data_IF_035032329043
#
_entry.id   IF_035032329043
#
_cell.length_a   1.000
_cell.length_b   1.000
_cell.length_c   1.000
_cell.angle_alpha   90.00
_cell.angle_beta   90.00
_cell.angle_gamma   90.00
#
_symmetry.space_group_name_H-M   'P 1'
#
loop_
_entity.id
_entity.type
_entity.pdbx_description
1 polymer ?
#
# COMPACT_ATOMS: atom_id res chain seq x y z
N UNK A 1 -58.27 -65.13 -33.14
CA UNK A 1 -58.54 -63.53 -33.99
C UNK A 1 -57.30 -63.10 -33.03
N UNK A 2 -56.51 -62.53 -34.00
CA UNK A 2 -55.11 -61.87 -33.03
C UNK A 2 -54.77 -60.37 -33.38
N UNK A 3 -55.17 -59.31 -32.96
CA UNK A 3 -55.22 -58.06 -33.36
C UNK A 3 -54.08 -57.68 -32.77
N UNK A 4 -53.30 -56.93 -34.03
CA UNK A 4 -51.74 -56.40 -34.15
C UNK A 4 -51.72 -54.62 -33.68
N UNK A 5 -51.36 -54.46 -32.63
CA UNK A 5 -51.25 -52.89 -32.48
C UNK A 5 -49.62 -52.97 -32.63
N UNK A 6 -49.43 -51.74 -33.84
CA UNK A 6 -48.48 -51.45 -34.64
C UNK A 6 -47.63 -50.00 -33.44
N UNK A 7 -46.39 -50.30 -32.82
CA UNK A 7 -45.99 -49.54 -31.95
C UNK A 7 -45.18 -48.42 -32.59
N UNK A 8 -45.98 -46.79 -32.21
CA UNK A 8 -45.43 -45.72 -33.00
C UNK A 8 -43.45 -45.48 -32.47
N UNK A 9 -42.91 -45.66 -33.35
CA UNK A 9 -40.96 -45.14 -33.39
C UNK A 9 -40.94 -43.85 -32.87
N UNK A 10 -40.81 -42.94 -32.04
CA UNK A 10 -40.64 -41.72 -31.24
C UNK A 10 -38.86 -41.79 -31.27
N UNK A 11 -38.32 -40.71 -32.59
CA UNK A 11 -37.47 -40.47 -32.78
C UNK A 11 -36.82 -39.44 -31.66
N UNK A 12 -35.75 -39.71 -30.87
CA UNK A 12 -34.78 -38.25 -29.83
C UNK A 12 -34.43 -37.62 -30.47
N UNK A 13 -35.00 -36.64 -31.12
CA UNK A 13 -33.84 -35.22 -31.46
C UNK A 13 -33.42 -34.83 -30.13
N UNK A 14 -31.53 -35.07 -30.22
CA UNK A 14 -31.20 -34.21 -29.10
C UNK A 14 -30.74 -33.12 -29.47
N UNK A 15 -31.67 -32.25 -28.65
CA UNK A 15 -31.41 -30.75 -28.39
C UNK A 15 -29.91 -30.56 -27.80
N UNK A 16 -29.44 -29.88 -28.56
CA UNK A 16 -27.74 -29.69 -28.00
C UNK A 16 -27.87 -28.70 -27.61
N UNK A 17 -28.05 -28.37 -26.01
CA UNK A 17 -27.78 -27.28 -25.60
C UNK A 17 -26.54 -26.83 -25.72
N UNK A 18 -26.17 -25.86 -26.35
CA UNK A 18 -24.66 -24.67 -26.82
C UNK A 18 -25.06 -23.89 -25.57
N UNK A 19 -24.02 -24.51 -24.82
CA UNK A 19 -23.28 -23.14 -23.21
C UNK A 19 -22.37 -22.50 -24.02
N UNK A 20 -23.08 -21.45 -24.48
CA UNK A 20 -22.47 -19.98 -25.10
C UNK A 20 -21.55 -19.80 -23.47
N UNK A 21 -20.33 -19.44 -23.82
CA UNK A 21 -19.74 -18.96 -22.14
C UNK A 21 -19.28 -17.35 -22.77
N UNK A 22 -20.22 -16.81 -21.97
CA UNK A 22 -20.31 -15.20 -21.91
C UNK A 22 -18.64 -15.06 -20.95
N UNK A 23 -17.82 -13.77 -21.85
CA UNK A 23 -16.35 -13.85 -21.23
C UNK A 23 -16.84 -13.03 -20.20
N UNK A 24 -16.21 -13.71 -19.21
CA UNK A 24 -16.10 -12.77 -17.83
C UNK A 24 -15.13 -11.79 -17.76
N UNK A 25 -16.09 -10.49 -18.12
CA UNK A 25 -16.22 -8.80 -18.40
C UNK A 25 -15.42 -8.78 -17.10
N UNK A 26 -13.55 -8.89 -17.32
CA UNK A 26 -13.18 -8.48 -15.95
C UNK A 26 -13.60 -7.07 -15.96
N UNK A 27 -14.30 -6.57 -14.42
CA UNK A 27 -14.56 -5.33 -14.01
C UNK A 27 -14.00 -4.67 -13.62
N UNK A 28 -12.42 -4.16 -14.64
CA UNK A 28 -11.15 -3.15 -14.12
C UNK A 28 -12.29 -2.01 -13.22
N UNK A 29 -11.86 -2.12 -11.89
CA UNK A 29 -11.97 -0.92 -11.23
C UNK A 29 -11.75 0.16 -11.97
N UNK A 30 -12.99 1.45 -11.64
CA UNK A 30 -12.94 2.47 -12.59
C UNK A 30 -11.94 3.30 -11.50
N UNK A 31 -10.87 4.34 -12.10
CA UNK A 31 -10.01 4.93 -11.48
C UNK A 31 -10.35 5.91 -10.33
N UNK A 32 -9.73 6.88 -9.58
CA UNK A 32 -9.63 8.16 -9.25
C UNK A 32 -10.42 8.79 -10.02
N UNK A 33 -10.94 9.76 -9.16
CA UNK A 33 -11.85 10.89 -10.52
C UNK A 33 -10.70 11.37 -11.09
N UNK A 34 -12.22 12.46 -12.37
CA UNK A 34 -11.29 12.68 -13.71
C UNK A 34 -10.16 13.74 -13.64
N UNK A 35 -10.04 14.72 -12.18
CA UNK A 35 -9.77 15.48 -12.43
C UNK A 35 -8.08 15.19 -11.81
N UNK A 36 -8.02 13.80 -11.36
CA UNK A 36 -6.62 13.53 -10.41
C UNK A 36 -6.06 12.50 -11.59
N UNK A 37 -4.57 13.24 -12.24
CA UNK A 37 -3.72 12.65 -12.34
C UNK A 37 -3.23 10.94 -12.66
N UNK A 38 -3.59 10.45 -13.26
CA UNK A 38 -3.71 8.49 -13.02
C UNK A 38 -3.01 7.96 -13.87
N UNK A 39 -1.93 7.42 -13.59
CA UNK A 39 -1.17 6.10 -14.32
C UNK A 39 -1.34 4.89 -14.11
N UNK A 40 -2.61 3.59 -15.12
CA UNK A 40 -2.80 2.49 -14.82
C UNK A 40 -1.67 1.61 -15.00
N UNK A 41 -1.81 0.29 -14.54
CA UNK A 41 -0.96 -0.57 -14.59
C UNK A 41 -0.43 -0.96 -16.13
N UNK A 42 -0.92 -1.01 -17.08
CA UNK A 42 -1.04 -0.90 -19.02
C UNK A 42 0.36 0.36 -19.01
N UNK A 43 1.11 1.85 -18.14
CA UNK A 43 1.19 2.10 -18.07
C UNK A 43 2.64 2.46 -18.31
N UNK A 44 3.07 1.57 -16.80
CA UNK A 44 4.10 1.12 -15.75
C UNK A 44 5.84 1.61 -16.78
N UNK A 45 5.69 0.86 -18.12
CA UNK A 45 6.65 0.54 -18.61
C UNK A 45 7.16 1.76 -19.72
N UNK A 46 6.18 3.10 -19.73
CA UNK A 46 6.48 4.03 -20.09
C UNK A 46 7.29 5.20 -19.27
N UNK A 47 7.30 4.95 -18.13
CA UNK A 47 8.64 5.99 -17.05
C UNK A 47 9.67 5.79 -17.42
N UNK A 48 10.77 6.64 -17.67
CA UNK A 48 11.53 6.55 -18.01
C UNK A 48 12.53 6.41 -16.43
N UNK A 49 13.89 5.87 -16.76
CA UNK A 49 14.92 5.93 -15.67
C UNK A 49 14.89 6.96 -15.19
N UNK A 50 15.07 8.35 -15.82
CA UNK A 50 15.59 10.09 -15.03
C UNK A 50 13.99 10.39 -14.86
N UNK A 51 12.84 9.94 -15.33
CA UNK A 51 11.95 10.59 -14.59
C UNK A 51 11.83 10.38 -12.80
N UNK A 52 11.28 11.49 -12.38
CA UNK A 52 11.39 12.03 -11.14
C UNK A 52 10.11 10.88 -10.29
N UNK A 53 9.61 10.52 -11.34
CA UNK A 53 7.88 9.95 -10.68
C UNK A 53 8.55 8.16 -10.96
N UNK A 54 9.91 7.63 -11.33
CA UNK A 54 10.11 6.46 -11.47
C UNK A 54 10.38 5.99 -9.25
N UNK A 55 9.71 5.09 -9.20
CA UNK A 55 9.57 4.12 -8.70
C UNK A 55 10.93 3.34 -8.07
N UNK A 56 11.65 3.45 -7.04
CA UNK A 56 12.99 3.26 -6.98
C UNK A 56 12.44 2.46 -5.39
N UNK A 57 13.13 1.11 -5.32
CA UNK A 57 12.85 0.39 -4.17
C UNK A 57 14.13 0.53 -3.44
N UNK A 58 13.72 0.82 -2.06
CA UNK A 58 14.01 1.25 -0.74
C UNK A 58 15.40 0.70 -0.21
N UNK A 59 15.70 -0.67 -0.23
CA UNK A 59 16.73 -1.55 -0.13
C UNK A 59 17.95 -1.60 -0.67
N UNK A 60 17.38 -0.92 -2.30
CA UNK A 60 18.56 -0.90 -2.93
C UNK A 60 19.42 -0.01 -2.90
N UNK A 61 18.94 1.11 -2.23
CA UNK A 61 19.60 2.11 -1.85
C UNK A 61 20.25 2.16 -0.80
N UNK A 62 19.62 1.75 0.17
CA UNK A 62 19.87 1.28 1.74
C UNK A 62 20.11 0.16 2.36
N UNK A 63 20.97 -1.33 2.36
CA UNK A 63 20.50 -2.42 2.99
C UNK A 63 20.26 -2.32 4.34
N UNK A 64 19.96 -1.30 5.31
CA UNK A 64 20.00 -1.07 6.56
C UNK A 64 18.62 -0.76 6.72
N UNK A 65 17.83 -0.35 5.73
CA UNK A 65 16.31 -0.56 5.69
C UNK A 65 16.12 -1.89 5.75
N UNK A 66 15.08 -2.08 6.69
CA UNK A 66 14.58 -3.62 6.96
C UNK A 66 13.21 -2.97 6.37
N UNK A 67 12.22 -4.78 6.06
CA UNK A 67 10.84 -4.57 5.60
C UNK A 67 10.31 -4.94 6.53
N UNK A 68 9.11 -5.16 7.48
CA UNK A 68 7.94 -5.12 7.70
C UNK A 68 6.57 -5.20 6.89
N UNK A 69 6.15 -5.16 5.88
CA UNK A 69 5.35 -4.94 4.76
C UNK A 69 4.36 -6.10 5.50
N UNK A 70 3.50 -4.90 6.15
CA UNK A 70 2.09 -5.10 6.71
C UNK A 70 0.87 -5.85 5.98
N UNK A 71 0.84 -5.33 4.72
CA UNK A 71 -0.45 -5.65 3.84
C UNK A 71 0.53 -6.75 2.73
N UNK A 72 1.94 -7.48 2.72
CA UNK A 72 1.77 -8.14 2.61
C UNK A 72 1.81 -10.04 3.16
N UNK A 73 0.96 -9.37 4.23
CA UNK A 73 0.74 -10.52 5.62
C UNK A 73 -0.25 -10.36 5.59
N UNK A 74 -0.84 -11.03 6.51
CA UNK A 74 -2.26 -11.21 6.80
C UNK A 74 -2.11 -10.21 8.83
N UNK A 75 -0.71 -9.94 8.67
CA UNK A 75 -0.99 -9.03 10.08
C UNK A 75 -1.17 -7.38 9.66
N UNK A 76 -2.24 -6.90 9.75
CA UNK A 76 -3.21 -5.58 9.29
C UNK A 76 -4.07 -5.64 9.65
N UNK A 77 -4.97 -4.59 9.46
CA UNK A 77 -6.06 -4.30 9.86
C UNK A 77 -7.24 -5.31 8.76
N UNK A 78 -7.15 -5.68 7.87
CA UNK A 78 -8.31 -6.57 7.33
C UNK A 78 -7.77 -7.71 7.48
N UNK A 79 -7.03 -8.38 8.10
CA UNK A 79 -6.52 -9.48 8.11
C UNK A 79 -6.70 -10.57 6.60
N UNK A 80 -6.35 -9.51 5.92
CA UNK A 80 -5.88 -10.38 4.12
C UNK A 80 -4.55 -10.01 3.77
N UNK A 81 -4.14 -10.64 2.85
CA UNK A 81 -2.32 -10.54 2.32
C UNK A 81 -3.49 -9.79 1.03
N UNK A 82 -2.65 -8.42 0.78
CA UNK A 82 -2.78 -7.57 -0.39
C UNK A 82 -2.44 -7.27 -1.28
N UNK A 83 -0.78 -7.45 -0.91
CA UNK A 83 0.24 -7.07 -1.89
C UNK A 83 0.79 -8.91 -2.02
N UNK A 84 0.97 -8.53 -3.41
CA UNK A 84 2.25 -9.89 -4.23
C UNK A 84 3.17 -10.30 -3.34
N UNK A 85 4.00 -8.92 -3.42
CA UNK A 85 5.34 -9.22 -2.68
C UNK A 85 6.11 -8.19 -1.47
N UNK A 86 6.56 -8.69 -0.56
CA UNK A 86 6.96 -7.90 0.56
C UNK A 86 7.96 -7.07 0.13
N UNK A 87 7.72 -5.67 -0.93
CA UNK A 87 9.22 -4.95 -1.46
C UNK A 87 8.50 -3.30 -0.85
N UNK A 88 8.97 -2.78 -0.86
CA UNK A 88 9.00 -0.76 -0.72
C UNK A 88 9.73 -0.12 -1.44
N UNK A 89 8.81 0.77 -2.18
CA UNK A 89 9.24 1.20 -3.47
C UNK A 89 8.45 3.22 -3.03
N UNK A 90 9.46 4.08 -3.14
CA UNK A 90 9.19 5.91 -3.61
C UNK A 90 9.16 6.08 -5.17
N UNK A 91 8.80 7.26 -4.79
CA UNK A 91 9.20 8.01 -6.19
C UNK A 91 10.67 8.80 -5.64
N UNK A 92 11.62 8.34 -6.89
CA UNK A 92 12.72 9.00 -6.72
C UNK A 92 13.31 9.51 -5.71
N UNK A 93 13.19 11.08 -5.52
CA UNK A 93 13.33 12.17 -4.74
C UNK A 93 12.92 11.65 -3.48
N UNK A 94 11.63 11.54 -2.96
CA UNK A 94 11.64 10.50 -1.88
C UNK A 94 12.30 9.31 -1.48
N UNK A 95 12.63 8.67 -2.54
CA UNK A 95 13.19 7.20 -2.15
C UNK A 95 14.54 7.58 -1.78
N UNK A 96 15.23 8.52 -2.31
CA UNK A 96 16.62 9.50 -2.06
C UNK A 96 16.57 10.12 -0.68
N UNK A 97 15.35 10.47 -0.44
CA UNK A 97 15.50 11.28 1.23
C UNK A 97 15.20 10.14 1.92
N UNK A 98 14.17 8.85 1.77
CA UNK A 98 14.61 8.09 2.82
C UNK A 98 15.92 7.49 3.20
N UNK A 99 16.67 7.42 2.24
CA UNK A 99 17.99 6.67 2.48
C UNK A 99 18.89 7.43 3.13
N UNK A 100 18.88 8.93 2.76
CA UNK A 100 19.51 10.11 4.06
C UNK A 100 18.76 9.64 5.20
N UNK A 101 17.59 9.81 5.98
CA UNK A 101 17.17 9.97 7.14
C UNK A 101 17.24 8.07 7.49
N UNK A 102 17.37 7.35 6.34
CA UNK A 102 18.44 6.06 7.42
C UNK A 102 19.88 6.03 6.89
N UNK A 103 20.08 7.03 6.84
CA UNK A 103 21.74 7.27 7.38
C UNK A 103 21.70 7.89 8.67
N UNK A 104 21.29 9.28 8.84
CA UNK A 104 20.63 9.82 10.07
C UNK A 104 20.80 8.99 11.47
N UNK A 105 19.77 8.13 11.13
CA UNK A 105 19.43 7.18 12.38
C UNK A 105 20.23 6.37 12.45
N UNK A 106 21.08 5.72 11.27
CA UNK A 106 22.07 4.72 11.74
C UNK A 106 23.52 4.99 12.64
N UNK A 107 23.43 6.56 12.54
CA UNK A 107 24.07 7.53 13.21
C UNK A 107 24.19 7.49 14.84
N UNK A 108 23.07 7.30 15.16
CA UNK A 108 22.30 7.31 16.08
C UNK A 108 22.34 6.04 16.90
N UNK A 109 22.38 4.76 15.75
CA UNK A 109 22.52 3.20 16.56
C UNK A 109 20.98 3.12 15.98
N UNK A 110 20.01 3.61 15.16
CA UNK A 110 18.93 2.84 14.61
C UNK A 110 19.04 2.47 13.17
N UNK A 111 17.94 2.03 12.84
CA UNK A 111 17.55 1.41 11.58
C UNK A 111 16.08 2.18 11.36
N UNK A 112 15.80 2.11 10.20
CA UNK A 112 14.26 2.25 9.73
C UNK A 112 13.59 0.50 9.09
N UNK A 113 12.37 0.54 9.59
CA UNK A 113 11.56 -0.36 9.18
C UNK A 113 10.81 0.01 8.94
N UNK A 114 10.23 -0.50 7.53
CA UNK A 114 9.41 -0.24 6.68
C UNK A 114 7.95 -0.83 6.43
N UNK A 115 6.72 -0.29 6.87
CA UNK A 115 5.84 -0.84 7.07
C UNK A 115 4.61 -1.06 5.71
N UNK A 116 4.53 0.22 4.77
CA UNK A 116 4.14 1.03 3.74
C UNK A 116 4.87 1.87 3.32
N UNK A 117 4.86 1.62 2.08
CA UNK A 117 5.54 2.73 1.02
C UNK A 117 4.71 2.90 -0.18
N UNK A 118 5.00 2.76 -1.44
CA UNK A 118 4.14 2.98 -2.75
C UNK A 118 3.20 1.45 -2.91
N UNK A 119 2.07 1.84 -2.78
CA UNK A 119 0.92 1.27 -2.98
C UNK A 119 -0.38 1.55 -3.95
N UNK A 120 0.00 0.62 -4.94
CA UNK A 120 -1.11 0.47 -5.73
C UNK A 120 -2.45 0.93 -5.26
N UNK A 121 -3.00 1.91 -6.65
CA UNK A 121 -4.98 2.82 -5.83
C UNK A 121 -5.97 1.51 -5.83
N UNK A 122 -5.65 0.25 -6.74
CA UNK A 122 -6.65 -1.26 -6.37
C UNK A 122 -6.53 -1.51 -5.05
N UNK A 123 -5.43 -0.97 -3.91
CA UNK A 123 -5.54 -1.68 -2.37
C UNK A 123 -5.48 -0.62 -2.15
N UNK A 124 -5.45 0.68 -1.94
CA UNK A 124 -6.17 1.82 -1.34
C UNK A 124 -7.35 1.35 -1.37
N UNK A 125 -8.21 1.07 -2.58
CA UNK A 125 -9.73 1.01 -2.96
C UNK A 125 -9.93 -0.30 -1.75
N UNK A 126 -8.78 -1.56 -1.81
CA UNK A 126 -9.43 -2.95 -1.09
C UNK A 126 -9.50 -1.88 0.30
N UNK A 127 -8.35 -0.88 0.77
CA UNK A 127 -8.40 -0.69 2.68
C UNK A 127 -9.61 -0.16 2.48
N UNK A 128 -9.96 1.06 1.73
CA UNK A 128 -11.28 1.89 2.29
C UNK A 128 -12.54 1.00 1.57
N UNK A 129 -12.69 -0.15 0.96
CA UNK A 129 -14.16 -1.17 0.86
C UNK A 129 -13.78 -2.03 2.18
N UNK A 130 -12.84 -2.31 2.98
CA UNK A 130 -12.78 -3.16 3.85
C UNK A 130 -13.07 -2.49 5.25
N UNK A 131 -12.69 -1.23 5.13
CA UNK A 131 -12.76 -0.30 6.59
C UNK A 131 -14.59 -0.09 6.64
N UNK A 132 -15.27 -0.34 8.02
CA UNK A 132 -15.90 0.24 8.30
C UNK A 132 -16.92 1.40 8.21
N UNK A 133 -17.74 1.77 7.77
CA UNK A 133 -18.39 3.21 8.37
C UNK A 133 -18.39 3.82 9.73
N UNK A 134 -17.54 4.75 9.54
CA UNK A 134 -17.58 5.72 10.72
C UNK A 134 -16.11 6.30 11.07
N UNK A 135 -15.78 6.91 12.26
CA UNK A 135 -14.66 7.71 12.73
C UNK A 135 -13.25 6.81 12.16
N UNK A 136 -13.24 5.52 11.85
CA UNK A 136 -12.46 4.67 11.24
C UNK A 136 -11.88 5.16 9.96
N UNK A 137 -12.97 5.50 9.01
CA UNK A 137 -12.62 6.10 7.43
C UNK A 137 -11.52 7.16 7.85
N UNK A 138 -11.71 7.62 8.54
CA UNK A 138 -10.66 9.15 8.75
C UNK A 138 -9.14 8.95 8.78
N UNK A 139 -8.53 7.32 8.63
CA UNK A 139 -7.43 6.90 8.66
C UNK A 139 -7.35 6.28 7.74
N UNK A 140 -8.34 6.07 6.60
CA UNK A 140 -8.22 5.33 5.33
C UNK A 140 -8.04 6.40 4.19
N UNK A 141 -7.60 6.75 2.94
CA UNK A 141 -7.60 7.16 1.97
C UNK A 141 -8.61 6.97 1.04
N UNK A 142 -9.44 8.01 0.73
CA UNK A 142 -10.46 7.84 -0.07
C UNK A 142 -10.21 7.95 -1.52
N UNK A 143 -10.41 6.63 -1.98
CA UNK A 143 -10.12 6.41 -3.18
C UNK A 143 -10.27 7.06 -4.13
N UNK A 144 -11.46 7.97 -4.63
CA UNK A 144 -11.80 8.89 -5.53
C UNK A 144 -10.41 9.88 -5.62
N UNK A 145 -9.83 10.19 -4.37
CA UNK A 145 -8.75 11.85 -4.47
C UNK A 145 -7.57 10.76 -4.87
N UNK A 146 -7.48 9.47 -4.38
CA UNK A 146 -5.89 8.90 -3.85
C UNK A 146 -5.66 9.00 -3.10
N UNK A 147 -4.20 8.50 -2.81
CA UNK A 147 -3.41 8.52 -1.44
C UNK A 147 -2.14 9.23 -1.91
N UNK A 148 -1.35 9.36 -0.77
CA UNK A 148 0.19 9.65 -1.00
C UNK A 148 0.76 8.75 -1.30
N UNK A 149 0.37 7.54 -0.76
CA UNK A 149 1.00 6.15 -1.29
C UNK A 149 1.27 5.50 -2.65
N UNK A 150 -0.31 6.06 -2.99
CA UNK A 150 -0.83 5.87 -4.34
C UNK A 150 0.67 5.98 -5.15
N UNK A 151 1.37 7.73 -5.28
CA UNK A 151 2.34 8.75 -5.48
C UNK A 151 3.48 8.40 -5.32
N UNK A 152 3.81 7.29 -4.50
CA UNK A 152 5.32 7.00 -4.09
C UNK A 152 5.84 7.86 -3.49
N UNK A 153 4.84 8.69 -2.56
CA UNK A 153 5.02 9.92 -2.00
C UNK A 153 4.91 9.66 -0.50
N UNK A 154 4.58 8.73 0.21
CA UNK A 154 4.08 8.20 1.44
C UNK A 154 5.09 7.05 1.94
N UNK A 155 5.10 7.37 3.10
CA UNK A 155 6.03 5.91 4.12
C UNK A 155 5.58 5.93 5.60
N UNK A 156 5.16 4.81 5.53
CA UNK A 156 4.81 4.20 6.90
C UNK A 156 6.25 3.04 7.59
N UNK A 157 6.46 4.17 8.42
CA UNK A 157 7.69 3.21 9.09
C UNK A 157 7.84 3.25 10.63
N UNK A 158 9.04 2.59 11.38
CA UNK A 158 9.16 2.40 12.80
C UNK A 158 10.98 2.59 12.93
N UNK A 159 11.28 2.55 13.73
CA UNK A 159 12.43 2.62 14.33
C UNK A 159 13.01 1.04 14.59
N UNK A 160 14.11 0.65 14.47
CA UNK A 160 14.52 -0.47 14.97
C UNK A 160 15.75 -0.16 15.52
N UNK A 161 16.44 -1.09 16.73
CA UNK A 161 17.77 -0.98 16.85
C UNK A 161 18.27 -1.84 16.30
N UNK A 162 19.98 -1.21 15.56
CA UNK A 162 20.83 -1.61 14.78
C UNK A 162 21.59 -3.08 15.89
N UNK A 163 21.83 -3.10 17.09
CA UNK A 163 22.38 -4.08 17.89
C UNK A 163 21.49 -5.54 18.05
N UNK A 164 20.05 -4.64 17.98
CA UNK A 164 19.47 -6.30 18.64
C UNK A 164 18.63 -6.68 17.33
N UNK A 165 18.05 -5.75 16.28
CA UNK A 165 16.82 -6.00 15.14
C UNK A 165 16.20 -5.82 15.92
N UNK A 166 15.72 -5.34 16.89
CA UNK A 166 14.34 -5.11 17.24
C UNK A 166 13.68 -3.85 16.98
N UNK A 167 11.74 -3.72 16.89
CA UNK A 167 11.67 -2.69 16.37
C UNK A 167 11.54 -2.30 18.14
N UNK A 168 12.14 -0.58 17.87
CA UNK A 168 12.00 0.09 19.43
C UNK A 168 10.28 0.28 19.63
N UNK A 169 9.77 0.67 21.09
CA UNK A 169 8.65 0.91 21.68
C UNK A 169 8.41 2.25 20.86
N UNK A 170 6.67 2.24 20.49
CA UNK A 170 6.27 3.38 20.04
C UNK A 170 5.20 3.49 20.39
N UNK A 171 4.42 4.70 20.42
CA UNK A 171 2.80 5.06 21.63
C UNK A 171 2.05 4.10 20.96
N UNK A 172 1.50 3.27 19.84
CA UNK A 172 0.83 2.45 19.26
C UNK A 172 1.23 1.67 18.22
N UNK A 173 1.17 0.53 18.23
CA UNK A 173 0.97 -0.18 17.19
C UNK A 173 0.96 0.51 15.84
N UNK A 174 1.39 0.01 14.78
CA UNK A 174 0.76 0.34 13.14
C UNK A 174 -0.25 0.08 13.10
N UNK A 175 -1.37 0.87 12.23
CA UNK A 175 -2.84 0.67 12.06
C UNK A 175 -3.36 0.58 13.07
N UNK A 176 -3.15 1.23 14.67
CA UNK A 176 -3.77 1.98 15.37
C UNK A 176 -5.14 2.92 15.14
N UNK A 177 -6.08 2.37 14.95
CA UNK A 177 -6.79 3.74 14.74
C UNK A 177 -7.52 4.82 15.97
N UNK A 178 -6.97 4.98 16.59
CA UNK A 178 -7.36 5.18 18.17
C UNK A 178 -6.09 6.58 18.70
N UNK A 179 -6.65 7.21 19.52
CA UNK A 179 -5.95 8.41 20.05
C UNK A 179 -4.03 8.12 20.35
N UNK A 180 -3.85 7.09 20.67
CA UNK A 180 -2.18 6.72 20.81
C UNK A 180 -1.70 6.59 19.61
N UNK A 181 -1.82 6.51 18.70
CA UNK A 181 -1.43 6.83 17.28
C UNK A 181 -1.35 8.13 16.75
N UNK A 182 -1.73 9.34 17.47
CA UNK A 182 -1.83 10.28 16.85
C UNK A 182 0.00 11.22 17.64
N UNK A 183 0.32 12.38 17.06
CA UNK A 183 1.68 12.52 17.00
C UNK A 183 1.78 13.14 18.53
N UNK A 184 0.59 13.81 18.93
CA UNK A 184 0.67 14.72 20.07
C UNK A 184 0.42 13.76 21.39
N UNK A 185 -0.01 12.66 20.99
CA UNK A 185 -0.24 11.63 22.07
C UNK A 185 0.66 11.51 23.43
N UNK A 186 0.37 11.96 24.57
CA UNK A 186 1.34 11.94 25.73
C UNK A 186 1.45 10.97 26.78
N UNK A 187 0.67 10.40 26.97
CA UNK A 187 0.34 9.64 27.88
C UNK A 187 0.91 8.03 27.28
N UNK A 188 2.31 8.01 27.15
CA UNK A 188 3.08 6.63 26.51
C UNK A 188 4.28 6.64 27.32
N UNK A 189 4.85 5.49 27.26
CA UNK A 189 6.45 5.29 28.32
C UNK A 189 7.23 6.98 27.53
N UNK A 190 7.91 7.35 28.51
CA UNK A 190 9.08 8.31 27.85
C UNK A 190 10.06 7.89 26.82
N UNK A 191 10.27 6.49 26.76
CA UNK A 191 11.08 5.96 25.61
C UNK A 191 10.20 6.18 24.43
N UNK A 192 8.93 5.21 24.48
CA UNK A 192 8.33 5.60 23.05
C UNK A 192 7.91 6.74 22.61
N UNK A 193 7.72 7.93 23.26
CA UNK A 193 7.86 9.49 23.06
C UNK A 193 8.84 10.40 22.70
N UNK A 194 9.89 9.26 23.25
CA UNK A 194 11.71 9.93 22.82
C UNK A 194 11.70 9.15 21.29
N UNK A 195 11.52 7.83 20.76
CA UNK A 195 11.38 6.99 19.51
C UNK A 195 10.26 7.45 18.73
N UNK A 196 9.32 8.41 18.92
CA UNK A 196 8.61 8.65 18.02
C UNK A 196 9.12 10.26 17.54
N UNK A 197 9.40 10.81 18.59
CA UNK A 197 10.65 12.13 18.34
C UNK A 197 11.92 11.80 17.34
N UNK A 198 12.48 11.12 17.78
CA UNK A 198 14.14 10.81 16.92
C UNK A 198 13.46 10.16 15.13
N UNK A 199 12.11 9.49 14.97
CA UNK A 199 11.54 8.78 13.86
C UNK A 199 11.32 10.15 13.19
N UNK A 200 10.44 10.79 13.91
CA UNK A 200 10.17 12.22 13.07
C UNK A 200 11.37 13.36 12.99
N UNK A 201 12.40 13.61 13.37
CA UNK A 201 13.52 14.22 13.24
C UNK A 201 14.35 14.02 11.89
N UNK A 202 14.42 12.73 11.95
CA UNK A 202 14.99 11.63 10.68
C UNK A 202 14.37 12.19 9.40
N UNK A 203 13.02 11.99 9.65
CA UNK A 203 12.23 12.36 8.18
C UNK A 203 11.99 13.59 8.17
N UNK A 204 11.68 14.43 8.91
CA UNK A 204 11.34 16.27 9.14
C UNK A 204 12.55 16.73 8.27
N UNK A 205 14.12 16.49 8.60
CA UNK A 205 15.02 16.95 8.21
C UNK A 205 15.05 16.73 6.43
N UNK A 206 14.71 15.64 5.98
CA UNK A 206 14.32 15.21 4.87
C UNK A 206 13.90 15.64 4.02
N UNK A 207 12.90 16.68 4.40
CA UNK A 207 11.74 16.90 3.51
C UNK A 207 10.35 16.08 3.51
N UNK A 208 10.26 14.87 4.48
CA UNK A 208 8.91 14.78 4.54
C UNK A 208 8.00 15.47 5.84
N UNK A 209 6.86 15.44 6.12
CA UNK A 209 5.78 15.75 6.79
C UNK A 209 5.00 14.74 7.48
N UNK A 210 5.05 14.70 8.75
CA UNK A 210 4.48 13.61 9.46
C UNK A 210 2.67 13.93 9.43
N UNK A 211 1.97 12.69 9.57
CA UNK A 211 0.86 12.72 9.32
C UNK A 211 -0.12 13.10 10.86
N UNK A 212 -0.93 14.29 11.96
CA UNK A 212 -1.07 14.24 12.83
C UNK A 212 -1.82 13.55 13.90
N UNK A 213 -2.38 12.48 12.93
CA UNK A 213 -2.97 11.37 13.84
C UNK A 213 -2.00 9.69 13.31
N UNK A 214 -1.77 9.54 12.83
CA UNK A 214 -0.43 8.86 12.69
C UNK A 214 0.67 8.64 12.89
N UNK A 215 1.83 8.26 14.09
CA UNK A 215 3.14 8.46 14.34
C UNK A 215 4.04 7.78 12.98
N UNK A 216 3.78 7.09 12.38
CA UNK A 216 4.21 6.30 11.84
C UNK A 216 4.38 6.80 10.00
N UNK A 217 3.26 7.59 10.11
CA UNK A 217 2.70 7.77 8.70
C UNK A 217 3.72 9.01 8.32
N UNK A 218 4.37 9.36 7.16
CA UNK A 218 5.39 10.50 6.47
C UNK A 218 4.47 10.80 5.06
N UNK A 219 4.63 12.26 4.76
CA UNK A 219 4.55 12.45 3.37
C UNK A 219 5.28 13.04 2.90
N UNK A 220 5.84 12.54 1.61
CA UNK A 220 6.93 13.64 0.82
C UNK A 220 6.44 15.25 0.40
N UNK A 221 7.16 16.05 0.91
CA UNK A 221 6.39 17.27 -0.07
C UNK A 221 6.78 17.39 -0.98
N UNK A 222 5.97 18.10 -1.93
CA UNK A 222 5.86 18.23 -3.61
C UNK A 222 5.05 17.33 -4.09
N UNK A 223 4.22 15.78 -3.31
CA UNK A 223 3.45 14.76 -3.63
C UNK A 223 2.56 15.69 -4.70
N UNK A 224 1.86 16.75 -4.82
CA UNK A 224 0.98 16.95 -5.99
C UNK A 224 1.22 16.90 -7.19
N UNK A 225 2.74 17.08 -7.45
CA UNK A 225 3.33 16.85 -8.88
C UNK A 225 3.27 15.88 -9.62
N UNK A 226 2.83 14.42 -8.45
CA UNK A 226 3.27 13.24 -8.46
C UNK A 226 2.01 12.87 -9.09
N UNK A 227 1.46 11.71 -9.83
CA UNK A 227 0.18 10.68 -10.55
C UNK A 227 0.04 9.83 -9.46
N UNK A 228 -1.43 9.62 -9.49
CA UNK A 228 -1.55 8.64 -9.04
C UNK A 228 -1.55 7.03 -9.79
N UNK A 229 -0.68 6.02 -9.19
CA UNK A 229 -0.45 5.03 -9.64
C UNK A 229 -1.34 3.87 -9.54
N UNK A 230 -1.52 3.16 -9.95
CA UNK A 230 -1.48 1.41 -10.14
C UNK A 230 -0.98 0.59 -10.79
N UNK A 231 0.24 0.99 -10.64
CA UNK A 231 1.39 -0.02 -11.27
C UNK A 231 1.74 -1.49 -10.08
N UNK A 232 1.29 -3.05 -10.47
CA UNK A 232 1.63 -4.07 -9.21
C UNK A 232 3.24 -4.00 -9.09
N UNK A 233 3.26 -4.42 -8.19
CA UNK A 233 4.99 -4.96 -7.97
C UNK A 233 5.97 -5.47 -8.81
N UNK A 234 5.44 -6.28 -9.26
CA UNK A 234 6.05 -7.21 -10.59
C UNK A 234 6.13 -6.73 -11.67
N UNK A 235 5.44 -5.22 -12.32
CA UNK A 235 5.43 -4.70 -13.41
C UNK A 235 6.82 -3.41 -13.20
N UNK A 236 7.29 -3.09 -11.68
CA UNK A 236 8.24 -2.43 -11.52
C UNK A 236 9.73 -2.88 -11.66
N UNK A 237 10.34 -1.79 -12.47
CA UNK A 237 11.90 -2.35 -12.80
C UNK A 237 12.80 -2.50 -11.77
#
# INVERSE_FOLDING_TARGET
MVGERRGLGLTRREVALGLAALPLATCVPAGPDKDVAFIPAKKAASISPEDPKRLVELVKLDTAITLDMRYATTNNFTGRVLYSEARAFLAAPAARAAARASKAAQADGFGLTIFDAYRPWRVTKQLWDATPRGPKKNYVANPKRGSKHNRGCAVDLSLHDLNTGALVEMPSGFDDFSEKAHRDYMAASPAAIANRARLQRYLEAEGFVGLSNEWWHFDFTGWEQYPVMDIPFDEIA
#
